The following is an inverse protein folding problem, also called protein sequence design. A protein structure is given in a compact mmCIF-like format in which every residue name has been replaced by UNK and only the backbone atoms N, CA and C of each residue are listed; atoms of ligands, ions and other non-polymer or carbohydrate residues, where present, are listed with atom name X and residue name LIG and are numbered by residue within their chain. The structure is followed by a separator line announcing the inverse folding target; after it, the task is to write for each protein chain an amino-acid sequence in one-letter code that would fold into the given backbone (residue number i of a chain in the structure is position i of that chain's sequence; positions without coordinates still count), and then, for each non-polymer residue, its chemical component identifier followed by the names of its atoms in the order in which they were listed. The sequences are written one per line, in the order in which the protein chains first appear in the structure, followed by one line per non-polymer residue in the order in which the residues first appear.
data_IF_080116436614
#
_entry.id   IF_080116436614
#
_cell.length_a   1.000
_cell.length_b   1.000
_cell.length_c   1.000
_cell.angle_alpha   90.00
_cell.angle_beta   90.00
_cell.angle_gamma   90.00
#
_symmetry.space_group_name_H-M   'P 1'
#
loop_
_entity.id
_entity.type
_entity.pdbx_description
1 polymer ?
#
# COMPACT_ATOMS: atom_id res chain seq x y z
N UNK A 1 -3.24 13.68 -21.83
CA UNK A 1 -2.93 13.76 -20.41
C UNK A 1 -1.59 13.88 -19.76
N UNK A 2 -1.38 15.08 -18.72
CA UNK A 2 -0.19 14.89 -18.35
C UNK A 2 -0.42 13.75 -16.85
N UNK A 3 0.50 12.67 -17.00
CA UNK A 3 0.86 11.69 -15.94
C UNK A 3 2.09 12.15 -14.99
N UNK A 4 2.16 11.95 -14.17
CA UNK A 4 3.61 11.93 -12.76
C UNK A 4 3.47 10.53 -12.73
N UNK A 5 5.09 10.01 -12.69
CA UNK A 5 5.50 8.79 -12.31
C UNK A 5 6.12 8.81 -11.57
N UNK A 6 5.71 8.30 -10.20
CA UNK A 6 6.97 7.67 -9.09
C UNK A 6 7.52 6.59 -8.75
N UNK A 7 8.68 6.47 -8.64
CA UNK A 7 9.65 5.02 -8.05
C UNK A 7 9.79 4.62 -9.69
N UNK A 8 11.19 3.57 -9.55
CA UNK A 8 11.87 3.22 -10.30
C UNK A 8 12.09 1.52 -10.82
N UNK A 9 11.77 0.89 -9.46
CA UNK A 9 11.38 -0.60 -9.62
C UNK A 9 10.48 -1.00 -10.89
N UNK A 10 10.50 -1.94 -11.60
CA UNK A 10 9.39 -2.88 -11.95
C UNK A 10 8.15 -3.09 -10.95
N UNK A 11 7.10 -2.91 -11.73
CA UNK A 11 5.42 -3.38 -10.94
C UNK A 11 5.84 -5.09 -10.37
N UNK A 12 5.97 -5.66 -9.59
CA UNK A 12 6.01 -6.96 -9.37
C UNK A 12 4.73 -7.50 -8.57
N UNK A 13 4.07 -6.79 -8.20
CA UNK A 13 2.44 -6.55 -7.82
C UNK A 13 1.74 -7.78 -8.75
N UNK A 14 0.92 -8.68 -8.18
CA UNK A 14 0.24 -9.68 -8.89
C UNK A 14 -0.86 -10.21 -8.09
N UNK A 15 -1.99 -10.20 -9.04
CA UNK A 15 -2.79 -10.83 -8.57
C UNK A 15 -3.33 -12.66 -8.65
N UNK A 16 -4.10 -12.89 -7.56
CA UNK A 16 -4.19 -14.41 -7.54
C UNK A 16 -6.13 -14.20 -7.59
N UNK A 17 -6.66 -14.06 -8.87
CA UNK A 17 -8.10 -14.23 -8.97
C UNK A 17 -8.63 -12.60 -8.36
N UNK A 18 -9.42 -12.36 -7.85
CA UNK A 18 -10.63 -11.39 -7.68
C UNK A 18 -10.32 -10.07 -6.48
N UNK A 19 -9.18 -11.29 -5.03
CA UNK A 19 -9.67 -10.68 -4.03
C UNK A 19 -8.03 -10.52 -3.58
N UNK A 20 -7.23 -11.31 -3.78
CA UNK A 20 -5.56 -11.75 -3.66
C UNK A 20 -4.92 -10.78 -4.78
N UNK A 21 -3.76 -9.99 -3.54
CA UNK A 21 -2.97 -9.35 -4.51
C UNK A 21 -1.60 -9.60 -3.70
N UNK A 22 -0.74 -9.92 -3.92
CA UNK A 22 0.78 -10.46 -3.44
C UNK A 22 1.91 -9.60 -4.34
N UNK A 23 2.84 -9.86 -3.69
CA UNK A 23 4.30 -9.01 -4.44
C UNK A 23 5.03 -10.04 -4.63
N UNK A 24 5.56 -10.51 -5.74
CA UNK A 24 6.40 -11.58 -6.33
C UNK A 24 7.76 -11.26 -5.93
N UNK A 25 8.02 -12.15 -4.95
CA UNK A 25 9.21 -12.07 -4.07
C UNK A 25 9.77 -13.39 -3.65
N UNK A 26 11.11 -13.57 -3.46
CA UNK A 26 11.99 -14.94 -2.80
C UNK A 26 11.89 -14.53 -1.61
N UNK A 27 11.11 -13.72 -0.83
CA UNK A 27 11.25 -13.36 0.62
C UNK A 27 9.65 -14.27 1.00
N UNK A 28 9.35 -14.78 2.31
CA UNK A 28 8.02 -15.11 2.55
C UNK A 28 7.11 -13.49 3.41
N UNK A 29 5.93 -13.52 2.79
CA UNK A 29 5.43 -12.58 3.56
C UNK A 29 5.13 -12.89 5.00
N UNK A 30 5.23 -11.60 5.20
CA UNK A 30 5.25 -11.39 7.06
C UNK A 30 4.04 -10.46 7.16
N UNK A 31 3.39 -10.19 6.48
CA UNK A 31 2.51 -9.09 6.94
C UNK A 31 0.64 -9.21 6.01
N UNK A 32 -0.04 -9.72 6.38
CA UNK A 32 -1.50 -9.70 5.46
C UNK A 32 -2.23 -8.19 6.06
N UNK A 33 -2.81 -7.61 5.17
CA UNK A 33 -3.49 -6.27 4.91
C UNK A 33 -4.46 -6.89 4.44
N UNK A 34 -5.90 -6.37 4.94
CA UNK A 34 -7.24 -6.66 4.89
C UNK A 34 -7.74 -4.98 4.29
N UNK A 35 -7.82 -4.30 3.22
CA UNK A 35 -8.68 -2.93 2.32
C UNK A 35 -9.91 -3.85 1.88
N UNK A 36 -11.03 -3.64 3.06
CA UNK A 36 -12.70 -4.20 2.28
C UNK A 36 -12.33 -5.71 2.11
N UNK A 37 -12.76 -5.96 0.42
CA UNK A 37 -12.82 -7.24 0.24
C UNK A 37 -11.64 -7.95 -0.35
N UNK A 38 -10.19 -7.73 -0.38
CA UNK A 38 -8.99 -7.62 -0.55
C UNK A 38 -7.78 -7.40 0.28
N UNK A 39 -7.19 -8.78 0.39
CA UNK A 39 -6.19 -9.04 0.95
C UNK A 39 -4.63 -9.00 0.23
N UNK A 40 -3.75 -8.61 1.00
CA UNK A 40 -2.73 -7.84 0.35
C UNK A 40 -1.55 -8.84 1.19
N UNK A 41 -0.61 -9.68 0.54
CA UNK A 41 0.80 -10.22 1.46
C UNK A 41 1.55 -9.37 0.78
N UNK A 42 2.42 -9.10 2.22
CA UNK A 42 3.35 -8.06 1.64
C UNK A 42 4.38 -8.34 2.72
N UNK A 43 4.90 -7.35 2.93
CA UNK A 43 6.16 -7.41 3.87
C UNK A 43 6.44 -6.29 4.41
N UNK A 44 6.34 -6.40 5.92
CA UNK A 44 7.02 -5.12 6.98
C UNK A 44 7.87 -3.93 6.19
N UNK A 45 8.81 -4.58 6.22
CA UNK A 45 10.12 -3.49 6.00
C UNK A 45 9.96 -2.41 4.65
N UNK A 46 9.25 -2.82 3.86
CA UNK A 46 9.11 -1.79 2.66
C UNK A 46 7.82 -0.85 3.06
N UNK A 47 6.75 -1.69 3.84
CA UNK A 47 5.51 -0.46 3.94
C UNK A 47 6.09 0.65 5.38
N UNK A 48 6.78 -0.61 6.79
CA UNK A 48 7.25 0.34 7.91
C UNK A 48 8.04 1.34 7.77
N UNK A 49 9.25 1.14 6.98
CA UNK A 49 9.66 2.41 6.63
C UNK A 49 9.02 3.68 5.63
N UNK A 50 7.93 3.58 5.77
CA UNK A 50 7.58 4.90 4.67
C UNK A 50 5.96 5.25 4.78
N UNK A 51 5.54 4.68 6.38
CA UNK A 51 4.08 5.09 6.56
C UNK A 51 4.61 4.33 8.22
N UNK A 52 3.42 5.58 8.79
CA UNK A 52 3.89 5.77 10.16
C UNK A 52 2.31 5.01 10.89
N UNK A 53 1.33 5.68 9.76
CA UNK A 53 0.20 4.43 10.40
C UNK A 53 0.33 2.67 10.35
N UNK A 54 1.02 2.46 9.22
CA UNK A 54 1.35 1.25 9.21
C UNK A 54 2.11 0.36 10.50
N UNK A 55 3.15 1.16 10.77
CA UNK A 55 4.23 0.95 12.07
C UNK A 55 2.90 0.47 13.48
N UNK A 56 2.13 1.58 12.82
CA UNK A 56 1.84 1.37 14.50
C UNK A 56 0.35 0.45 14.43
N UNK A 57 -0.31 -0.14 13.22
CA UNK A 57 -1.26 -0.83 12.97
C UNK A 57 -0.67 -2.54 12.98
N UNK A 58 0.79 -2.68 12.55
CA UNK A 58 1.02 -3.69 12.44
C UNK A 58 1.70 -3.85 14.30
N UNK A 59 2.68 -3.07 14.65
CA UNK A 59 2.62 -3.08 16.11
C UNK A 59 1.19 -3.40 16.74
N UNK A 60 0.43 -3.11 16.74
CA UNK A 60 -1.24 -3.44 17.59
C UNK A 60 -1.57 -4.37 16.93
N UNK A 61 -1.80 -5.02 16.12
CA UNK A 61 -1.73 -6.44 15.71
C UNK A 61 -0.68 -7.82 16.46
N UNK A 62 0.38 -7.41 16.55
CA UNK A 62 1.79 -8.45 17.50
C UNK A 62 0.60 -8.21 18.63
N UNK A 63 0.66 -7.09 19.20
CA UNK A 63 0.32 -7.20 20.53
C UNK A 63 -1.05 -8.20 20.81
N UNK A 64 -1.58 -7.98 20.01
CA UNK A 64 -3.18 -8.80 19.78
C UNK A 64 -2.87 -10.80 19.37
N UNK A 65 -1.16 -10.70 18.92
CA UNK A 65 -1.44 -11.94 18.25
C UNK A 65 -2.01 -12.43 17.17
N UNK A 66 -2.58 -11.50 16.22
CA UNK A 66 -2.99 -11.11 15.54
C UNK A 66 -2.60 -11.45 14.14
N UNK A 67 -2.07 -12.21 12.90
CA UNK A 67 -1.20 -11.91 11.88
C UNK A 67 -1.79 -11.41 10.93
N UNK A 68 -3.02 -10.47 10.65
CA UNK A 68 -3.64 -9.82 9.53
C UNK A 68 -3.86 -8.34 10.38
N UNK A 69 -4.12 -7.39 9.40
CA UNK A 69 -4.19 -5.62 9.94
C UNK A 69 -5.49 -5.63 8.80
N UNK A 70 -6.41 -4.99 9.77
CA UNK A 70 -7.86 -4.82 8.91
C UNK A 70 -8.27 -3.46 8.76
N UNK A 71 -8.33 -2.90 7.52
CA UNK A 71 -9.06 -1.20 7.13
C UNK A 71 -10.20 -1.58 6.42
N UNK A 72 -11.40 -1.18 7.29
CA UNK A 72 -12.41 -1.37 6.67
C UNK A 72 -13.08 -0.62 5.53
N UNK A 73 -12.43 1.03 6.41
CA UNK A 73 -12.86 2.53 5.78
C UNK A 73 -12.00 2.65 5.08
N UNK A 74 -11.11 2.03 4.18
CA UNK A 74 -9.65 2.66 3.58
C UNK A 74 -10.07 3.79 2.36
N UNK A 75 -9.70 4.86 2.41
CA UNK A 75 -10.51 5.97 1.53
C UNK A 75 -9.58 5.62 0.40
N UNK A 76 -10.81 5.66 -0.47
CA UNK A 76 -10.00 5.33 -2.21
C UNK A 76 -10.30 3.87 -2.63
N UNK A 77 -10.42 3.04 -1.47
CA UNK A 77 -10.57 1.35 -1.30
C UNK A 77 -9.16 0.89 -2.34
N UNK A 78 -9.47 -0.39 -2.02
CA UNK A 78 -7.85 -1.54 -2.30
C UNK A 78 -6.98 -0.51 -3.51
N UNK A 79 -7.37 -0.39 -4.75
CA UNK A 79 -6.79 0.24 -5.79
C UNK A 79 -6.06 1.66 -5.04
N UNK A 80 -6.27 2.12 -4.67
CA UNK A 80 -5.71 3.38 -3.54
C UNK A 80 -4.47 2.80 -2.61
N UNK A 81 -5.08 2.22 -2.10
CA UNK A 81 -4.00 0.75 -0.96
C UNK A 81 -2.62 0.32 -1.86
N UNK A 82 -3.19 -0.36 -3.14
CA UNK A 82 -2.06 -0.64 -4.11
C UNK A 82 -1.27 0.21 -4.37
N UNK A 83 -1.76 1.02 -4.66
CA UNK A 83 -0.50 2.45 -5.43
C UNK A 83 0.30 2.48 -4.12
N UNK A 84 0.16 2.96 -3.29
CA UNK A 84 0.43 3.10 -1.46
C UNK A 84 1.04 2.02 -1.60
N UNK A 85 1.33 1.18 -1.20
CA UNK A 85 2.08 -0.26 -1.78
C UNK A 85 3.39 0.28 -2.50
N UNK A 86 2.79 0.24 -3.96
CA UNK A 86 3.48 0.65 -5.16
C UNK A 86 5.04 1.12 -4.08
N UNK A 87 4.49 1.95 -4.01
CA UNK A 87 5.28 3.64 -3.18
C UNK A 87 6.52 3.35 -2.57
N UNK A 88 5.74 2.25 -1.66
CA UNK A 88 6.53 1.78 -0.60
C UNK A 88 7.61 1.07 -1.21
N UNK A 89 7.81 -0.47 -1.98
CA UNK A 89 8.34 -1.00 -2.79
C UNK A 89 8.98 -0.30 -3.40
N UNK A 90 8.75 1.16 -3.67
CA UNK A 90 9.61 1.71 -4.68
C UNK A 90 9.59 1.48 -6.04
N UNK A 91 8.39 0.72 -6.62
CA UNK A 91 7.81 0.13 -8.09
C UNK A 91 7.49 1.66 -8.41
N UNK A 92 7.20 1.49 -10.13
CA UNK A 92 6.67 2.83 -10.61
C UNK A 92 5.20 2.82 -10.69
N UNK A 93 4.62 3.95 -9.94
CA UNK A 93 3.50 4.01 -9.75
C UNK A 93 3.01 5.37 -10.65
N UNK A 94 1.89 5.06 -11.50
CA UNK A 94 1.66 6.49 -12.37
C UNK A 94 0.42 6.84 -11.67
N UNK A 95 0.25 8.54 -11.43
CA UNK A 95 -0.89 9.36 -11.29
C UNK A 95 -1.37 10.44 -12.36
N UNK A 96 -2.62 10.03 -12.77
CA UNK A 96 -2.98 11.04 -13.50
C UNK A 96 -4.03 11.31 -12.29
N UNK A 97 -5.34 12.36 -13.04
CA UNK A 97 -6.07 12.94 -12.95
C UNK A 97 -7.28 12.15 -12.47
N UNK A 98 -7.57 10.45 -12.62
CA UNK A 98 -8.54 9.45 -12.49
C UNK A 98 -8.09 9.23 -10.89
N UNK A 99 -6.98 9.15 -10.47
CA UNK A 99 -6.63 8.67 -9.40
C UNK A 99 -5.58 9.29 -8.37
N UNK A 100 -5.55 10.43 -8.69
CA UNK A 100 -4.24 11.34 -7.58
C UNK A 100 -4.76 11.81 -6.50
N UNK A 101 -6.31 12.21 -7.01
CA UNK A 101 -7.15 12.18 -5.44
C UNK A 101 -7.32 11.58 -4.22
N UNK A 102 -7.51 10.27 -4.96
CA UNK A 102 -7.97 9.09 -4.04
C UNK A 102 -6.45 8.31 -4.05
N UNK A 103 -5.03 8.50 -4.45
CA UNK A 103 -3.99 8.33 -3.87
C UNK A 103 -3.59 9.23 -3.03
N UNK A 104 -3.71 10.55 -3.25
CA UNK A 104 -3.09 11.77 -2.13
C UNK A 104 -3.79 11.15 -0.32
N UNK A 105 -5.28 11.12 -0.55
CA UNK A 105 -6.47 10.66 0.24
C UNK A 105 -5.67 9.51 1.26
N UNK A 106 -5.45 8.24 0.60
CA UNK A 106 -4.77 7.02 1.15
C UNK A 106 -3.64 7.56 1.46
N UNK A 107 -2.26 8.17 1.06
CA UNK A 107 -1.28 8.20 1.56
C UNK A 107 -0.89 9.39 2.55
N UNK A 108 -2.34 10.06 3.18
CA UNK A 108 -2.70 11.17 3.88
C UNK A 108 -2.89 9.97 5.41
N UNK A 109 -4.51 9.40 4.87
CA UNK A 109 -4.60 8.08 6.15
C UNK A 109 -3.28 7.13 6.15
N UNK A 110 -2.36 7.32 6.06
CA UNK A 110 -1.69 6.14 5.86
C UNK A 110 -0.15 6.91 6.62
N UNK A 111 -0.38 8.14 6.53
CA UNK A 111 0.39 9.21 7.50
C UNK A 111 2.22 8.83 6.46
N UNK A 112 2.02 9.06 5.23
CA UNK A 112 3.23 8.55 3.98
C UNK A 112 3.70 10.26 3.83
N UNK A 113 4.29 11.04 4.60
CA UNK A 113 5.34 12.02 4.29
C UNK A 113 5.61 12.29 2.74
N UNK A 114 6.52 11.60 2.53
CA UNK A 114 7.19 11.47 0.95
C UNK A 114 6.21 11.43 -0.16
N UNK A 115 5.39 10.28 0.11
CA UNK A 115 4.54 10.38 -1.10
C UNK A 115 2.98 11.72 -1.05
N UNK A 116 2.84 12.26 0.11
CA UNK A 116 2.38 13.55 -0.43
C UNK A 116 3.14 15.10 -0.57
N UNK A 117 4.23 15.13 -0.47
CA UNK A 117 5.17 15.79 -0.97
C UNK A 117 4.82 16.12 -2.38
N UNK A 118 5.11 14.32 -3.33
CA UNK A 118 5.41 14.24 -4.63
C UNK A 118 4.00 14.59 -4.88
N UNK A 119 2.42 14.50 -4.46
CA UNK A 119 1.85 14.45 -5.31
C UNK A 119 0.85 16.10 -5.09
N UNK A 120 1.53 16.79 -3.82
CA UNK A 120 0.96 18.55 -4.22
C UNK A 120 1.74 19.57 -4.98
#
# INVERSE_FOLDING_TARGET
MKFMKLGSKPDAFQADGKSIRYVSSELATDVIINVGEVKFYLHKFPLLSKSNRLQKLVSKANEENSEEVYMVDFPGGPKSFEICAKFCYGMTVTLNAYNVVAARCAAEYLEMTRMLIAVT
#
